data_IF_882622056523
#
_entry.id   IF_882622056523
#
_cell.length_a   1.000
_cell.length_b   1.000
_cell.length_c   1.000
_cell.angle_alpha   90.00
_cell.angle_beta   90.00
_cell.angle_gamma   90.00
#
_symmetry.space_group_name_H-M   'P 1'
#
loop_
_entity.id
_entity.type
_entity.pdbx_description
1 polymer ?
#
# COMPACT_ATOMS: atom_id res chain seq x y z
N UNK A 1 -6.93 -2.90 8.14
CA UNK A 1 -6.31 -1.56 7.20
C UNK A 1 -7.66 -0.13 6.79
N UNK A 2 -7.51 1.05 7.09
CA UNK A 2 -8.26 1.59 6.50
C UNK A 2 -7.97 2.22 5.08
N UNK A 3 -8.43 2.13 4.38
CA UNK A 3 -8.50 2.77 2.82
C UNK A 3 -9.32 4.27 2.31
N UNK A 4 -8.83 5.69 2.36
CA UNK A 4 -9.74 5.98 2.12
C UNK A 4 -9.52 7.42 0.82
N UNK A 5 -10.66 7.89 0.22
CA UNK A 5 -10.22 8.65 -0.86
C UNK A 5 -11.73 9.70 -1.31
N UNK A 6 -11.15 11.05 -1.22
CA UNK A 6 -11.77 11.91 -1.48
C UNK A 6 -11.77 13.03 -2.82
N UNK A 7 -13.29 12.98 -3.65
CA UNK A 7 -13.63 13.65 -4.74
C UNK A 7 -14.25 14.88 -4.70
N UNK A 8 -14.45 15.65 -5.33
CA UNK A 8 -15.77 16.61 -5.52
C UNK A 8 -16.85 15.95 -5.86
N UNK A 9 -16.88 14.63 -6.16
CA UNK A 9 -18.38 13.68 -5.79
C UNK A 9 -18.42 13.32 -5.29
N UNK A 10 -17.42 12.72 -3.86
CA UNK A 10 -18.10 12.38 -2.02
C UNK A 10 -16.58 11.68 -1.96
N UNK A 11 -16.75 10.89 -1.10
CA UNK A 11 -15.81 10.66 -0.16
C UNK A 11 -15.85 8.89 -0.14
N UNK A 12 -15.08 7.69 -0.48
CA UNK A 12 -15.35 6.83 -0.15
C UNK A 12 -14.23 6.35 0.86
N UNK A 13 -14.62 5.27 1.94
CA UNK A 13 -14.35 4.80 3.25
C UNK A 13 -13.86 3.22 3.26
N UNK A 14 -13.13 2.42 3.25
CA UNK A 14 -13.27 0.92 3.04
C UNK A 14 -11.79 0.43 4.16
N UNK A 15 -12.91 -0.61 4.86
CA UNK A 15 -11.94 -1.06 5.81
C UNK A 15 -11.76 -3.12 5.28
N UNK A 16 -10.01 -2.51 5.44
CA UNK A 16 -9.55 -4.50 4.86
C UNK A 16 -9.03 -4.90 6.35
N UNK A 17 -9.54 -6.15 6.19
CA UNK A 17 -8.40 -6.93 7.41
C UNK A 17 -7.19 -6.84 7.00
N UNK A 18 -6.53 -7.00 7.73
CA UNK A 18 -5.04 -7.51 7.56
C UNK A 18 -4.29 -7.57 9.20
N UNK A 19 -3.10 -8.63 8.99
CA UNK A 19 -1.99 -9.02 10.19
C UNK A 19 -0.85 -7.48 10.03
N UNK A 20 -1.25 -6.88 10.97
CA UNK A 20 -0.73 -5.73 11.14
C UNK A 20 0.02 -6.05 12.59
N UNK A 21 2.03 -5.35 12.23
CA UNK A 21 3.13 -5.48 13.13
C UNK A 21 3.67 -4.22 13.09
N UNK A 22 3.84 -3.24 15.04
CA UNK A 22 4.50 -1.94 14.41
C UNK A 22 3.35 -1.20 14.84
N UNK A 23 3.90 0.45 14.73
CA UNK A 23 3.17 1.53 14.61
C UNK A 23 2.09 1.76 13.91
N UNK A 24 0.96 2.58 13.81
CA UNK A 24 -0.07 3.21 13.33
C UNK A 24 0.83 4.00 12.22
N UNK A 25 0.12 4.30 11.24
CA UNK A 25 0.68 4.89 10.20
C UNK A 25 -0.22 5.55 9.61
N UNK A 26 -0.33 7.02 9.01
CA UNK A 26 -1.08 7.34 7.73
C UNK A 26 -0.12 8.01 6.94
N UNK A 27 -0.46 7.78 5.90
CA UNK A 27 0.27 8.13 4.65
C UNK A 27 -0.39 7.82 3.43
N UNK A 28 -0.11 9.21 2.34
CA UNK A 28 -0.93 9.12 0.75
C UNK A 28 -0.41 8.58 0.06
N UNK A 29 -0.90 8.23 -0.64
CA UNK A 29 -0.41 7.38 -2.25
C UNK A 29 -1.38 8.29 -3.41
N UNK A 30 -0.68 8.16 -4.75
CA UNK A 30 -1.63 8.57 -6.09
C UNK A 30 -2.20 6.97 -5.85
N UNK A 31 -3.86 6.90 -5.90
CA UNK A 31 -3.99 5.35 -6.06
C UNK A 31 -3.86 4.60 -7.02
N UNK A 32 -3.68 5.21 -8.76
CA UNK A 32 -3.50 4.87 -9.27
C UNK A 32 -1.64 3.89 -9.69
N UNK A 33 -1.03 4.59 -8.96
CA UNK A 33 0.15 3.87 -8.96
C UNK A 33 0.06 2.77 -7.92
N UNK A 34 -0.46 2.82 -6.55
CA UNK A 34 -0.99 1.76 -5.40
C UNK A 34 -1.55 0.73 -6.49
N UNK A 35 -2.73 1.10 -7.12
CA UNK A 35 -3.42 0.31 -7.71
C UNK A 35 -2.37 -0.86 -8.54
N UNK A 36 -1.54 -0.18 -9.45
CA UNK A 36 -0.60 -0.67 -10.39
C UNK A 36 -0.11 -1.45 -10.11
N UNK A 37 0.73 -1.17 -8.60
CA UNK A 37 1.83 -1.84 -7.84
C UNK A 37 0.90 -2.93 -7.40
N UNK A 38 0.00 -3.22 -6.94
CA UNK A 38 -0.46 -4.04 -6.13
C UNK A 38 -1.35 -5.11 -7.24
N UNK A 39 -1.66 -4.82 -8.41
CA UNK A 39 -2.09 -5.86 -9.81
C UNK A 39 -1.34 -6.35 -10.32
N UNK A 40 0.10 -5.99 -10.17
CA UNK A 40 1.34 -6.67 -10.83
C UNK A 40 1.79 -7.87 -9.89
N UNK A 41 1.36 -7.52 -8.31
CA UNK A 41 2.02 -9.22 -7.78
C UNK A 41 1.23 -10.24 -7.97
N UNK A 42 1.92 -11.53 -8.80
CA UNK A 42 1.06 -12.51 -9.10
C UNK A 42 0.87 -13.53 -7.53
N UNK A 43 0.27 -12.44 -6.38
CA UNK A 43 0.07 -13.67 -5.36
C UNK A 43 -1.48 -13.18 -4.33
N UNK A 44 -2.56 -13.87 -3.75
CA UNK A 44 -3.64 -13.94 -3.28
C UNK A 44 -2.96 -12.63 -1.98
N UNK A 45 -1.87 -12.59 -1.42
CA UNK A 45 -1.82 -11.44 -0.45
C UNK A 45 -0.54 -11.21 -0.63
N UNK A 46 -0.63 -9.87 -0.27
CA UNK A 46 0.97 -8.73 -0.20
C UNK A 46 1.28 -8.23 0.60
N UNK A 47 2.22 -8.39 1.10
CA UNK A 47 3.28 -7.93 2.48
C UNK A 47 3.42 -6.51 2.18
N UNK A 48 2.91 -5.59 2.60
CA UNK A 48 3.53 -4.32 2.88
C UNK A 48 4.21 -3.89 3.87
N UNK A 49 5.47 -2.99 3.46
CA UNK A 49 6.37 -2.40 4.88
C UNK A 49 6.07 -1.21 4.25
N UNK A 50 6.27 -0.50 5.87
CA UNK A 50 6.17 0.89 5.76
C UNK A 50 6.87 1.37 6.73
N UNK A 51 8.08 2.60 6.53
CA UNK A 51 8.37 3.30 8.11
C UNK A 51 8.65 4.52 8.29
N UNK A 52 7.87 5.72 7.54
CA UNK A 52 8.02 6.87 7.99
C UNK A 52 7.10 7.64 6.95
N UNK A 53 6.13 8.54 7.09
CA UNK A 53 4.85 9.09 5.88
C UNK A 53 5.80 9.76 5.08
N UNK A 54 7.16 9.73 4.72
CA UNK A 54 7.89 10.50 3.66
C UNK A 54 8.40 9.29 3.09
N UNK A 55 9.29 7.84 3.48
CA UNK A 55 9.62 7.11 2.92
C UNK A 55 8.67 6.13 1.85
N UNK A 56 9.18 6.00 1.14
CA UNK A 56 8.52 4.72 -0.04
C UNK A 56 7.74 3.25 0.69
N UNK A 57 6.91 3.01 0.20
CA UNK A 57 6.41 1.78 0.46
C UNK A 57 7.08 0.72 -0.04
N UNK A 58 7.39 -0.46 0.54
CA UNK A 58 7.52 -1.67 -0.16
C UNK A 58 6.20 -2.59 -0.51
N UNK A 59 6.13 -3.17 -1.59
CA UNK A 59 5.27 -4.15 -1.95
C UNK A 59 5.77 -5.55 -2.17
N UNK A 60 5.64 -6.93 -1.73
CA UNK A 60 6.16 -7.96 -2.03
C UNK A 60 5.17 -8.88 -1.73
N UNK A 61 5.50 -9.70 -2.28
CA UNK A 61 4.59 -11.00 -2.18
C UNK A 61 4.26 -11.61 -0.77
N UNK A 62 3.70 -12.09 -0.03
CA UNK A 62 3.48 -12.34 1.45
C UNK A 62 3.84 -13.95 1.16
N UNK A 63 3.74 -14.97 -0.06
CA UNK A 63 4.56 -16.19 -0.61
C UNK A 63 5.75 -16.03 -0.98
N UNK A 64 7.12 -16.58 -0.65
CA UNK A 64 8.27 -16.29 -1.27
C UNK A 64 8.34 -17.49 -2.16
N UNK A 65 8.20 -17.38 -3.60
CA UNK A 65 8.64 -18.63 -4.71
C UNK A 65 10.45 -18.28 -4.60
N UNK A 66 10.73 -19.57 -4.29
CA UNK A 66 12.17 -19.99 -4.49
C UNK A 66 12.81 -19.40 -5.72
N UNK A 67 13.59 -18.53 -5.88
CA UNK A 67 14.30 -18.13 -6.96
C UNK A 67 13.25 -16.91 -7.70
N UNK A 68 12.54 -16.39 -7.35
CA UNK A 68 11.76 -15.13 -7.73
C UNK A 68 11.79 -13.95 -6.37
N UNK A 69 12.74 -12.75 -6.85
CA UNK A 69 12.44 -12.10 -6.09
C UNK A 69 11.63 -10.44 -6.45
N UNK A 70 11.16 -10.48 -6.29
CA UNK A 70 9.13 -9.23 -6.58
C UNK A 70 9.64 -8.40 -5.48
N UNK A 71 10.16 -6.98 -5.95
CA UNK A 71 9.52 -6.00 -4.69
C UNK A 71 9.60 -4.37 -5.81
N UNK A 72 8.33 -4.08 -5.36
CA UNK A 72 7.76 -2.63 -5.64
C UNK A 72 8.01 -1.91 -4.61
N UNK A 73 8.66 -0.80 -4.97
CA UNK A 73 8.95 0.62 -4.40
C UNK A 73 7.40 1.28 -5.11
N UNK A 74 6.44 2.53 -3.98
CA UNK A 74 5.80 3.20 -4.30
C UNK A 74 5.79 4.16 -3.37
N UNK A 75 6.00 5.34 -4.17
CA UNK A 75 6.34 6.60 -3.45
C UNK A 75 5.09 7.32 -2.94
N UNK A 76 5.39 7.81 -1.62
CA UNK A 76 4.44 8.41 -1.59
C UNK A 76 3.54 9.69 -1.91
N UNK A 77 2.26 10.59 -1.33
CA UNK A 77 2.42 12.20 -2.06
C UNK A 77 2.16 12.38 -0.67
N UNK A 78 2.48 14.20 -0.74
CA UNK A 78 2.16 14.46 0.38
C UNK A 78 0.85 14.82 0.53
N UNK A 79 0.12 14.60 1.74
CA UNK A 79 -0.98 14.91 2.55
C UNK A 79 -1.09 16.22 2.67
N UNK A 80 -1.91 16.76 2.12
CA UNK A 80 -2.59 18.17 2.49
C UNK A 80 -2.91 18.21 3.58
N UNK A 81 -2.92 18.48 4.72
CA UNK A 81 -4.40 18.83 5.62
C UNK A 81 -4.41 19.86 4.99
#
# INVERSE_FOLDING_TARGET
MTVSSSSVTGRVNDEITVEHEGENIEIGFNCRLLHDAVSVCDSESVKISLTSPLMGMTIEPAEKEEGKKFLMLVLPVRLNK
#
